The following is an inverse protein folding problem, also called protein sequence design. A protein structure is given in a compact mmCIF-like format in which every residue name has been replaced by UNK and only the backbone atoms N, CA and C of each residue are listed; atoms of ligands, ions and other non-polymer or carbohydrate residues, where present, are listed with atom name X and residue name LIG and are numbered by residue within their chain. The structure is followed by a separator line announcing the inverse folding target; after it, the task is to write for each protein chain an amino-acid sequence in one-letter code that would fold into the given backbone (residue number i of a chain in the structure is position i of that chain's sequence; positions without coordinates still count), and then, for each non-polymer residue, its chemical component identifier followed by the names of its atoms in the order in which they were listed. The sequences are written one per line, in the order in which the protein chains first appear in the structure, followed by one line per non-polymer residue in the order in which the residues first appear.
data_IF_710367300865
#
_entry.id   IF_710367300865
#
_cell.length_a   1.000
_cell.length_b   1.000
_cell.length_c   1.000
_cell.angle_alpha   90.00
_cell.angle_beta   90.00
_cell.angle_gamma   90.00
#
_symmetry.space_group_name_H-M   'P 1'
#
loop_
_entity.id
_entity.type
_entity.pdbx_description
1 polymer ?
#
# COMPACT_ATOMS: atom_id res chain seq x y z
N UNK A 1 -3.31 -13.20 0.62
CA UNK A 1 -4.22 -12.47 1.19
C UNK A 1 -5.40 -11.11 0.56
N UNK A 2 -6.13 -10.34 0.60
CA UNK A 2 -7.05 -9.84 0.19
C UNK A 2 -7.42 -8.45 1.00
N UNK A 3 -6.93 -7.31 0.09
CA UNK A 3 -6.99 -5.86 0.97
C UNK A 3 -7.83 -5.27 0.03
N UNK A 4 -8.97 -4.19 0.46
CA UNK A 4 -9.82 -3.21 -0.27
C UNK A 4 -8.79 -1.67 -0.70
N UNK A 5 -8.32 -1.50 -1.70
CA UNK A 5 -8.21 -0.14 -2.21
C UNK A 5 -9.45 1.00 -1.55
N UNK A 6 -8.53 1.92 -0.77
CA UNK A 6 -9.46 3.10 0.15
C UNK A 6 -9.71 4.15 -1.21
N UNK A 7 -9.48 4.16 -2.15
CA UNK A 7 -9.44 5.06 -3.18
C UNK A 7 -10.63 4.34 -4.07
N UNK A 8 -11.11 3.44 -4.53
CA UNK A 8 -12.03 2.85 -5.71
C UNK A 8 -12.63 1.44 -4.96
N UNK A 9 -12.34 1.12 -3.67
CA UNK A 9 -13.12 -0.52 -3.02
C UNK A 9 -12.85 -1.22 -3.91
N UNK A 10 -11.59 -1.35 -4.88
CA UNK A 10 -11.51 -2.92 -5.56
C UNK A 10 -10.65 -3.55 -4.31
N UNK A 11 -10.64 -5.17 -4.85
CA UNK A 11 -9.62 -5.69 -4.42
C UNK A 11 -8.37 -6.12 -5.06
N UNK A 12 -7.33 -5.63 -3.96
CA UNK A 12 -5.78 -5.74 -4.18
C UNK A 12 -5.69 -6.93 -3.48
N UNK A 13 -5.29 -8.19 -4.40
CA UNK A 13 -4.58 -9.34 -3.91
C UNK A 13 -3.25 -9.42 -3.62
N UNK A 14 -3.03 -9.86 -2.61
CA UNK A 14 -1.36 -9.74 -2.10
C UNK A 14 -1.05 -11.32 -1.95
N UNK A 15 0.23 -11.59 -1.96
CA UNK A 15 0.47 -13.04 -2.20
C UNK A 15 0.95 -13.52 -1.05
N UNK A 16 1.69 -14.71 -0.68
CA UNK A 16 2.01 -15.06 1.23
C UNK A 16 3.20 -14.47 1.02
N UNK A 17 4.27 -13.70 0.12
CA UNK A 17 4.93 -13.34 0.13
C UNK A 17 4.84 -12.11 1.05
N UNK A 18 3.55 -11.21 1.22
CA UNK A 18 3.56 -10.44 2.07
C UNK A 18 3.34 -11.09 3.45
N UNK A 19 3.70 -12.08 3.96
CA UNK A 19 2.72 -12.12 5.43
C UNK A 19 3.39 -11.63 6.58
N UNK A 20 4.32 -10.99 6.36
CA UNK A 20 5.38 -10.14 7.05
C UNK A 20 6.00 -8.44 6.50
N UNK A 21 5.19 -7.76 6.04
CA UNK A 21 5.55 -6.88 5.19
C UNK A 21 5.16 -5.58 5.17
N UNK A 22 6.00 -4.31 5.24
CA UNK A 22 5.63 -3.21 5.47
C UNK A 22 6.14 -2.26 4.42
N UNK A 23 5.28 -1.56 2.98
CA UNK A 23 5.88 -0.83 2.65
C UNK A 23 4.50 -0.27 1.46
N UNK A 24 5.13 -0.07 0.52
CA UNK A 24 3.90 0.59 -0.56
C UNK A 24 3.43 -0.18 -1.83
N UNK A 25 2.09 -0.03 -1.62
CA UNK A 25 1.30 -1.50 -2.95
C UNK A 25 0.40 0.00 -4.04
N UNK A 26 0.51 -0.72 -5.19
CA UNK A 26 -0.30 0.00 -5.99
C UNK A 26 -1.47 -0.25 -6.40
N UNK A 27 -2.93 -0.16 -6.57
CA UNK A 27 -4.17 -0.07 -7.30
C UNK A 27 -3.81 -0.36 -8.59
N UNK A 28 -4.06 -1.51 -9.31
CA UNK A 28 -4.01 -2.04 -10.73
C UNK A 28 -5.02 -1.00 -11.18
N UNK A 29 -6.34 -0.57 -10.66
CA UNK A 29 -7.68 -0.35 -11.10
C UNK A 29 -7.64 1.36 -11.02
N UNK A 30 -7.12 1.50 -10.38
CA UNK A 30 -7.07 3.23 -10.15
C UNK A 30 -6.09 4.00 -10.24
N UNK A 31 -4.93 3.32 -10.11
CA UNK A 31 -3.40 3.63 -9.60
C UNK A 31 -3.17 4.26 -8.40
N UNK A 32 -3.70 4.52 -7.04
CA UNK A 32 -3.71 5.08 -5.92
C UNK A 32 -2.69 4.23 -5.36
N UNK A 33 -1.80 4.90 -4.55
CA UNK A 33 -0.68 4.63 -4.01
C UNK A 33 -1.39 4.16 -2.28
N UNK A 34 -0.69 2.72 -1.97
CA UNK A 34 -1.53 2.80 -0.25
C UNK A 34 -0.22 2.30 0.74
N UNK A 35 0.26 2.73 1.59
CA UNK A 35 0.60 1.95 2.76
C UNK A 35 0.46 1.30 3.27
N UNK A 36 0.85 -0.16 3.45
CA UNK A 36 0.67 -1.06 4.34
C UNK A 36 1.47 -1.51 5.12
N UNK A 37 0.80 -2.18 5.98
CA UNK A 37 1.77 -2.97 7.41
C UNK A 37 0.58 -4.15 7.49
N UNK A 38 1.53 -5.46 7.24
CA UNK A 38 1.47 -6.73 7.14
C UNK A 38 2.14 -7.64 9.01
N UNK A 39 1.16 -8.15 9.23
CA UNK A 39 2.39 -9.29 9.91
C UNK A 39 1.66 -10.43 10.26
N UNK A 40 2.28 -11.69 10.72
CA UNK A 40 1.73 -12.91 10.54
C UNK A 40 0.19 -13.04 9.70
N UNK A 41 0.91 -12.32 8.31
CA UNK A 41 -0.56 -12.75 7.72
C UNK A 41 -1.82 -11.65 7.75
N UNK A 42 -1.75 -10.31 9.05
CA UNK A 42 -2.72 -10.01 9.00
C UNK A 42 -2.43 -8.78 8.75
N UNK A 43 -3.76 -7.91 8.14
CA UNK A 43 -3.57 -6.15 8.17
C UNK A 43 -3.16 -5.98 9.44
N UNK A 44 -2.16 -4.88 9.62
CA UNK A 44 -2.33 -4.06 10.72
C UNK A 44 -2.53 -2.53 10.79
N UNK A 45 -2.42 -2.18 9.44
CA UNK A 45 -2.75 -1.20 9.10
C UNK A 45 -2.53 -0.60 7.84
N UNK A 46 -3.86 0.28 7.07
CA UNK A 46 -4.10 0.59 5.40
C UNK A 46 -4.00 2.24 5.11
N UNK A 47 -2.94 2.91 4.87
CA UNK A 47 -3.46 4.50 4.63
C UNK A 47 -2.97 4.73 3.06
N UNK A 48 -3.41 5.89 2.85
CA UNK A 48 -3.09 6.93 1.65
C UNK A 48 -1.11 7.01 1.88
N UNK A 49 -0.83 6.41 0.57
CA UNK A 49 0.53 6.89 0.65
C UNK A 49 1.03 8.60 0.86
N UNK A 50 1.40 9.14 1.65
CA UNK A 50 1.21 10.29 1.61
C UNK A 50 2.78 10.85 1.27
N UNK A 51 2.98 11.26 -0.21
CA UNK A 51 4.23 11.49 -1.11
C UNK A 51 4.05 12.95 -0.51
N UNK A 52 5.48 12.96 0.73
CA UNK A 52 6.17 14.33 0.92
C UNK A 52 6.93 14.40 -0.18
N UNK A 53 6.49 15.62 -0.64
CA UNK A 53 7.58 16.33 -1.90
C UNK A 53 8.40 16.99 -1.56
N UNK A 54 9.82 15.63 -1.16
CA UNK A 54 11.37 16.28 -0.89
C UNK A 54 11.24 16.51 -2.35
N UNK A 55 11.55 18.20 -2.84
CA UNK A 55 11.73 18.89 -3.59
C UNK A 55 13.16 18.34 -3.65
N UNK A 56 14.01 17.79 -4.48
CA UNK A 56 15.34 17.29 -4.95
C UNK A 56 15.57 18.98 -4.37
N UNK A 57 16.72 19.41 -3.63
CA UNK A 57 17.23 20.64 -3.76
C UNK A 57 18.37 20.02 -4.11
N UNK A 58 18.26 20.36 -5.46
CA UNK A 58 19.47 20.82 -6.37
C UNK A 58 20.28 22.01 -5.97
N UNK A 59 21.55 21.96 -6.42
CA UNK A 59 22.45 22.56 -6.18
C UNK A 59 23.07 22.75 -4.45
#
# INVERSE_FOLDING_TARGET
MKINCLSCGHIIVLDDAYSDYEGSVKCYTCSALLEIKLSEGLVKSVKFLELTRIAAAEI
#
